data_IF_575268784347
#
_entry.id   IF_575268784347
#
_cell.length_a   1.000
_cell.length_b   1.000
_cell.length_c   1.000
_cell.angle_alpha   90.00
_cell.angle_beta   90.00
_cell.angle_gamma   90.00
#
_symmetry.space_group_name_H-M   'P 1'
#
loop_
_entity.id
_entity.type
_entity.pdbx_description
1 polymer ?
#
# COMPACT_ATOMS: atom_id res chain seq x y z
N UNK A 1 10.38 20.54 -9.18
CA UNK A 1 9.15 20.13 -8.92
C UNK A 1 8.92 19.11 -8.30
N UNK A 2 8.51 18.18 -9.93
CA UNK A 2 7.93 16.60 -9.58
C UNK A 2 9.77 16.14 -9.10
N UNK A 3 10.81 16.12 -9.22
CA UNK A 3 11.87 15.87 -8.51
C UNK A 3 11.97 15.65 -7.34
N UNK A 4 11.59 16.90 -6.54
CA UNK A 4 11.82 17.60 -5.04
C UNK A 4 10.57 16.62 -4.11
N UNK A 5 9.52 16.28 -5.31
CA UNK A 5 8.23 15.02 -4.61
C UNK A 5 8.94 13.88 -4.43
N UNK A 6 9.22 13.46 -5.27
CA UNK A 6 10.18 12.22 -5.27
C UNK A 6 11.58 12.28 -4.28
N UNK A 7 12.29 13.11 -4.66
CA UNK A 7 13.31 12.91 -3.49
C UNK A 7 12.44 13.07 -2.36
N UNK A 8 11.63 14.22 -1.62
CA UNK A 8 10.95 13.61 -0.17
C UNK A 8 10.58 12.96 -0.12
N UNK A 9 9.72 11.95 -1.08
CA UNK A 9 9.09 10.15 -0.52
C UNK A 9 10.30 9.53 -0.77
N UNK A 10 11.65 9.55 -1.17
CA UNK A 10 12.74 8.36 -1.13
C UNK A 10 13.85 9.04 0.77
N UNK A 11 13.85 10.28 0.70
CA UNK A 11 13.96 10.81 2.53
C UNK A 11 13.13 10.24 3.17
N UNK A 12 12.06 9.19 2.86
CA UNK A 12 11.20 9.54 4.01
C UNK A 12 11.53 7.54 4.71
N UNK A 13 11.85 7.72 5.94
CA UNK A 13 11.96 6.61 6.84
C UNK A 13 12.16 5.23 6.43
N UNK A 14 10.50 5.43 5.93
CA UNK A 14 9.99 3.82 5.08
C UNK A 14 10.86 3.54 4.34
N UNK A 15 11.87 4.24 3.65
CA UNK A 15 12.09 3.89 2.55
C UNK A 15 13.68 3.32 2.74
N UNK A 16 14.50 3.70 3.84
CA UNK A 16 15.50 3.47 4.76
C UNK A 16 15.28 1.75 5.36
N UNK A 17 14.09 1.08 5.93
CA UNK A 17 13.69 -0.15 5.91
C UNK A 17 13.98 -0.99 5.24
N UNK A 18 14.24 -1.14 3.97
CA UNK A 18 14.97 -2.15 2.94
C UNK A 18 15.79 -1.20 2.11
N UNK A 19 16.63 -0.66 2.87
CA UNK A 19 17.32 -0.57 1.50
C UNK A 19 17.55 0.49 0.34
N UNK A 20 16.05 1.05 0.30
CA UNK A 20 15.54 1.67 -1.35
C UNK A 20 15.14 0.69 -2.02
N UNK A 21 15.18 -0.87 -1.81
CA UNK A 21 14.29 -1.94 -3.01
C UNK A 21 12.39 -1.39 -2.39
N UNK A 22 12.17 -0.72 -1.51
CA UNK A 22 11.33 -0.55 -0.63
C UNK A 22 10.09 -0.24 -2.04
N UNK A 23 10.36 0.89 -3.00
CA UNK A 23 9.37 1.13 -3.87
C UNK A 23 9.45 0.02 -5.04
N UNK A 24 10.36 -0.73 -5.45
CA UNK A 24 10.05 -2.08 -6.00
C UNK A 24 9.22 -3.05 -5.07
N UNK A 25 9.99 -3.42 -4.21
CA UNK A 25 8.83 -4.39 -3.52
C UNK A 25 7.41 -4.28 -3.35
N UNK A 26 6.87 -2.65 -3.39
CA UNK A 26 5.43 -3.04 -2.78
C UNK A 26 4.72 -2.82 -4.46
N UNK A 27 5.38 -2.59 -5.74
CA UNK A 27 5.06 -2.99 -7.00
C UNK A 27 5.36 -5.08 -7.14
N UNK A 28 5.94 -5.46 -6.48
CA UNK A 28 5.61 -6.37 -6.84
C UNK A 28 4.69 -7.59 -5.73
N UNK A 29 4.67 -6.63 -4.48
CA UNK A 29 4.07 -7.60 -3.13
C UNK A 29 2.34 -7.12 -3.19
N UNK A 30 1.98 -5.49 -3.67
CA UNK A 30 0.46 -5.12 -4.11
C UNK A 30 0.06 -5.99 -5.09
N UNK A 31 0.55 -6.19 -6.20
CA UNK A 31 -0.21 -7.40 -7.38
C UNK A 31 0.03 -8.70 -6.43
N UNK A 32 0.87 -9.01 -5.88
CA UNK A 32 0.35 -10.74 -6.00
C UNK A 32 0.31 -10.88 -4.67
N UNK A 33 -0.42 -10.28 -4.07
CA UNK A 33 -1.44 -10.36 -2.81
C UNK A 33 -2.81 -9.97 -3.57
N UNK A 34 -2.77 -9.51 -4.43
CA UNK A 34 -4.33 -8.95 -5.19
C UNK A 34 -4.48 -10.70 -5.84
N UNK A 35 -3.53 -11.24 -6.43
CA UNK A 35 -3.33 -12.40 -7.21
C UNK A 35 -4.06 -13.58 -6.18
N UNK A 36 -3.29 -13.18 -4.70
CA UNK A 36 -3.50 -14.45 -3.87
C UNK A 36 -4.83 -13.97 -3.22
N UNK A 37 -5.68 -13.09 -3.37
CA UNK A 37 -6.89 -12.98 -2.75
C UNK A 37 -7.49 -13.47 -3.76
N UNK A 38 -7.26 -12.92 -5.35
CA UNK A 38 -8.83 -13.53 -6.47
C UNK A 38 -8.48 -15.28 -6.38
N UNK A 39 -7.24 -16.03 -6.05
CA UNK A 39 -7.36 -17.54 -5.56
C UNK A 39 -8.27 -17.88 -4.44
N UNK A 40 -8.02 -16.84 -3.64
CA UNK A 40 -9.04 -17.94 -2.18
C UNK A 40 -9.96 -17.38 -2.77
N UNK A 41 -10.65 -15.95 -3.23
CA UNK A 41 -11.99 -16.28 -3.70
C UNK A 41 -12.52 -17.14 -4.53
N UNK A 42 -11.57 -17.28 -5.83
CA UNK A 42 -11.87 -18.29 -6.96
C UNK A 42 -12.49 -19.85 -6.19
N UNK A 43 -11.38 -20.15 -4.72
CA UNK A 43 -11.81 -21.59 -4.20
C UNK A 43 -12.56 -21.42 -4.13
N UNK A 44 -13.48 -20.69 -2.78
CA UNK A 44 -14.39 -20.54 -2.05
C UNK A 44 -15.57 -20.07 -3.11
N UNK A 45 -15.69 -19.57 -4.12
CA UNK A 45 -16.50 -19.70 -5.31
C UNK A 45 -16.92 -20.76 -6.09
N UNK A 46 -16.50 -21.74 -5.60
CA UNK A 46 -16.32 -23.17 -6.94
C UNK A 46 -16.34 -23.38 -7.99
N UNK A 47 -14.92 -22.12 -8.02
CA UNK A 47 -14.58 -22.50 -9.63
C UNK A 47 -15.51 -21.17 -10.46
N UNK A 48 -16.17 -20.22 -9.78
CA UNK A 48 -17.13 -19.18 -10.27
C UNK A 48 -16.45 -18.34 -10.55
N UNK A 49 -15.45 -18.30 -12.13
CA UNK A 49 -14.09 -16.70 -12.29
C UNK A 49 -15.14 -15.89 -12.20
N UNK A 50 -16.66 -15.54 -12.55
CA UNK A 50 -17.11 -14.51 -12.37
C UNK A 50 -17.30 -13.65 -10.80
N UNK A 51 -17.78 -14.57 -10.10
CA UNK A 51 -17.87 -14.47 -8.87
C UNK A 51 -16.88 -13.67 -8.19
N UNK A 52 -15.36 -14.48 -8.16
CA UNK A 52 -14.59 -14.09 -8.10
C UNK A 52 -14.01 -12.91 -8.74
N UNK A 53 -14.49 -12.70 -9.53
CA UNK A 53 -13.79 -11.50 -10.37
C UNK A 53 -14.59 -10.64 -9.94
N UNK A 54 -15.51 -10.12 -9.83
CA UNK A 54 -16.45 -8.92 -9.43
C UNK A 54 -16.05 -8.81 -7.61
N UNK A 55 -15.96 -10.08 -6.80
CA UNK A 55 -15.67 -9.59 -5.06
C UNK A 55 -14.52 -9.29 -4.95
N UNK A 56 -13.58 -9.66 -6.18
CA UNK A 56 -11.83 -9.28 -5.94
C UNK A 56 -11.45 -7.89 -6.59
N UNK A 57 -12.44 -7.43 -7.97
CA UNK A 57 -12.49 -6.44 -8.39
C UNK A 57 -13.38 -5.34 -7.62
N UNK A 58 -14.29 -5.30 -7.01
CA UNK A 58 -14.75 -4.48 -5.88
C UNK A 58 -14.00 -4.10 -4.58
N UNK A 59 -13.46 -5.19 -4.00
CA UNK A 59 -12.24 -5.14 -3.17
C UNK A 59 -11.49 -3.99 -3.36
N UNK A 60 -10.77 -4.13 -4.83
CA UNK A 60 -9.78 -2.96 -5.12
C UNK A 60 -9.78 -1.65 -4.24
N UNK A 61 -10.80 -1.18 -4.26
CA UNK A 61 -11.41 0.35 -3.79
C UNK A 61 -11.21 0.39 -2.60
N UNK A 62 -12.14 -0.32 -2.03
CA UNK A 62 -11.81 -0.33 -0.23
C UNK A 62 -9.84 -0.37 0.44
N UNK A 63 -9.58 -1.63 -0.16
CA UNK A 63 -8.38 -1.47 -0.08
C UNK A 63 -7.08 -0.80 -0.43
N UNK A 64 -7.61 -0.11 -1.09
CA UNK A 64 -6.70 0.94 -1.72
C UNK A 64 -6.64 2.06 -0.62
N UNK A 65 -8.28 2.43 -0.07
CA UNK A 65 -8.32 3.54 0.79
C UNK A 65 -7.66 3.45 2.23
N UNK A 66 -7.65 2.02 2.19
CA UNK A 66 -7.10 1.72 3.88
C UNK A 66 -5.76 1.91 3.82
N UNK A 67 -4.78 1.29 2.48
CA UNK A 67 -3.70 1.51 2.35
C UNK A 67 -3.55 3.23 2.58
N UNK A 68 -4.42 3.84 2.15
CA UNK A 68 -3.75 5.30 2.36
C UNK A 68 -3.94 6.09 3.59
N UNK A 69 -5.29 5.11 4.43
CA UNK A 69 -5.48 5.67 5.79
C UNK A 69 -4.08 5.40 6.31
N UNK A 70 -3.67 4.32 6.60
CA UNK A 70 -2.64 3.35 7.09
C UNK A 70 -1.08 4.12 6.54
N UNK A 71 -1.19 4.55 5.86
CA UNK A 71 0.31 5.75 5.53
C UNK A 71 0.00 7.36 5.63
N UNK A 72 -1.35 7.55 5.96
CA UNK A 72 -1.58 8.65 6.69
C UNK A 72 -0.76 8.73 8.58
N UNK A 73 -1.36 7.70 8.82
CA UNK A 73 -1.34 7.18 10.71
C UNK A 73 0.00 6.96 10.76
N UNK A 74 0.86 6.54 9.66
CA UNK A 74 2.34 6.48 9.96
C UNK A 74 3.06 7.59 10.14
N UNK A 75 2.95 8.32 8.76
CA UNK A 75 2.87 9.73 9.07
C UNK A 75 2.87 10.31 10.44
N UNK A 76 1.58 10.18 10.62
CA UNK A 76 1.73 10.76 12.20
C UNK A 76 2.18 10.51 13.27
N UNK A 77 2.32 9.36 13.06
CA UNK A 77 3.19 8.22 14.32
C UNK A 77 4.67 9.04 13.95
N UNK A 78 5.37 9.74 13.22
CA UNK A 78 6.80 9.57 12.63
C UNK A 78 6.82 11.27 12.28
N UNK A 79 5.96 12.21 13.23
CA UNK A 79 6.73 13.45 13.34
C UNK A 79 7.17 13.34 14.59
N UNK A 80 8.17 14.37 14.67
CA UNK A 80 8.91 14.42 16.16
C UNK A 80 8.05 15.79 16.51
N UNK A 81 7.89 15.37 17.44
CA UNK A 81 7.62 16.42 18.85
C UNK A 81 8.36 17.98 18.37
N UNK A 82 8.65 18.91 17.58
CA UNK A 82 9.49 19.80 17.59
C UNK A 82 8.51 20.54 18.74
N UNK A 83 9.39 20.96 19.65
CA UNK A 83 8.86 21.53 21.02
C UNK A 83 8.69 23.23 20.81
N UNK A 84 7.57 24.01 20.77
CA UNK A 84 7.04 25.22 19.85
C UNK A 84 7.89 26.01 20.64
N UNK A 85 8.64 27.10 19.99
CA UNK A 85 9.76 27.91 19.93
C UNK A 85 8.62 29.14 20.55
N UNK A 86 9.35 29.34 22.26
CA UNK A 86 8.53 30.56 22.30
C UNK A 86 9.21 31.88 21.89
#
# INVERSE_FOLDING_TARGET
>A
MVGDMVDRAMLSPINDMMGGYYVFLRRLILPAIFILIFLLVFDLSNGSTILAAIITGGSLGPVLLLEQWFIVRSIESSKPQNPKKT
#
